data_IF_290611419254
#
_entry.id   IF_290611419254
#
_cell.length_a   1.000
_cell.length_b   1.000
_cell.length_c   1.000
_cell.angle_alpha   90.00
_cell.angle_beta   90.00
_cell.angle_gamma   90.00
#
_symmetry.space_group_name_H-M   'P 1'
#
loop_
_entity.id
_entity.type
_entity.pdbx_description
1 polymer ?
#
# COMPACT_ATOMS: atom_id res chain seq x y z
N UNK A 1 10.52 11.70 -10.30
CA UNK A 1 9.26 11.01 -10.46
C UNK A 1 9.98 9.11 -11.40
N UNK A 2 9.63 9.65 -12.52
CA UNK A 2 10.16 8.47 -13.16
C UNK A 2 11.14 8.19 -12.79
N UNK A 3 12.30 8.74 -12.70
CA UNK A 3 13.95 8.10 -12.42
C UNK A 3 13.75 6.97 -11.47
N UNK A 4 12.44 7.52 -9.90
CA UNK A 4 12.50 6.70 -9.15
C UNK A 4 11.48 5.05 -9.13
N UNK A 5 10.84 4.98 -10.23
CA UNK A 5 9.89 3.74 -10.52
C UNK A 5 11.02 3.42 -11.28
N UNK A 6 11.34 3.83 -11.69
CA UNK A 6 11.88 2.63 -13.17
C UNK A 6 13.73 1.99 -12.38
N UNK A 7 13.90 2.74 -11.11
CA UNK A 7 14.85 2.42 -10.18
C UNK A 7 14.10 1.28 -9.41
N UNK A 8 13.06 1.71 -9.18
CA UNK A 8 12.12 0.53 -8.02
C UNK A 8 11.96 -0.95 -8.59
N UNK A 9 11.91 -0.81 -10.07
CA UNK A 9 11.28 -1.76 -11.18
C UNK A 9 12.87 -2.87 -10.90
N UNK A 10 14.28 -1.99 -10.69
CA UNK A 10 14.80 -3.13 -11.15
C UNK A 10 15.52 -3.40 -10.04
N UNK A 11 15.28 -2.97 -8.54
CA UNK A 11 15.45 -3.28 -7.41
C UNK A 11 15.27 -4.64 -6.56
N UNK A 12 15.00 -5.49 -7.33
CA UNK A 12 14.03 -6.86 -6.51
C UNK A 12 14.97 -7.37 -5.89
N UNK A 13 16.37 -7.37 -6.33
CA UNK A 13 17.33 -8.30 -5.06
C UNK A 13 18.25 -7.86 -4.00
N UNK A 14 18.05 -6.21 -4.06
CA UNK A 14 18.79 -5.33 -2.87
C UNK A 14 17.51 -4.62 -1.86
N UNK A 15 17.76 -5.69 -0.81
CA UNK A 15 16.42 -4.65 0.32
C UNK A 15 17.17 -3.06 0.50
N UNK A 16 18.43 -3.21 0.54
CA UNK A 16 19.17 -1.93 0.90
C UNK A 16 18.83 -0.44 0.15
N UNK A 17 19.05 -0.61 -1.32
CA UNK A 17 18.69 -0.24 -1.96
C UNK A 17 17.04 0.05 -2.64
N UNK A 18 16.55 -0.82 -2.36
CA UNK A 18 15.02 -0.74 -2.03
C UNK A 18 14.33 0.10 -1.10
N UNK A 19 14.96 -0.10 -0.27
CA UNK A 19 14.55 0.75 1.44
C UNK A 19 15.03 2.29 1.21
N UNK A 20 15.96 2.62 0.39
CA UNK A 20 16.76 4.13 0.05
C UNK A 20 15.27 4.47 -0.96
N UNK A 21 15.42 3.79 -2.13
CA UNK A 21 14.22 3.73 -3.26
C UNK A 21 12.72 4.60 -2.74
N UNK A 22 12.48 3.45 -2.15
CA UNK A 22 11.00 3.13 -1.67
C UNK A 22 10.85 4.84 -0.28
N UNK A 23 11.57 4.88 0.25
CA UNK A 23 11.74 6.51 1.17
C UNK A 23 11.55 7.39 0.45
N UNK A 24 12.58 7.81 -0.80
CA UNK A 24 12.54 8.77 -1.13
C UNK A 24 11.51 9.11 -2.48
N UNK A 25 10.63 7.78 -3.06
CA UNK A 25 9.52 7.94 -3.51
C UNK A 25 8.47 8.42 -2.73
N UNK A 26 8.14 7.84 -1.79
CA UNK A 26 7.50 8.56 -0.48
C UNK A 26 7.08 9.64 -0.18
N UNK A 27 8.33 10.34 0.23
CA UNK A 27 8.60 11.58 0.45
C UNK A 27 8.38 12.46 -0.91
N UNK A 28 8.85 11.84 -2.15
CA UNK A 28 8.38 12.48 -2.97
C UNK A 28 7.04 12.88 -3.57
N UNK A 29 6.24 11.50 -3.16
CA UNK A 29 4.89 11.51 -3.53
C UNK A 29 4.02 12.39 -2.66
N UNK A 30 4.57 12.89 -1.19
CA UNK A 30 3.80 13.30 -0.13
C UNK A 30 3.86 15.36 -0.62
N UNK A 31 5.35 15.01 -1.48
CA UNK A 31 5.74 16.71 -1.46
C UNK A 31 4.83 17.59 -2.53
N UNK A 32 4.26 18.85 -2.31
CA UNK A 32 3.48 19.36 -3.07
C UNK A 32 4.00 19.41 -4.77
N UNK A 33 5.29 19.17 -4.74
CA UNK A 33 6.13 19.20 -6.06
C UNK A 33 5.37 18.40 -7.35
N UNK A 34 4.83 17.04 -6.85
CA UNK A 34 4.55 16.39 -7.85
C UNK A 34 2.76 16.43 -8.16
N UNK A 35 2.44 16.80 -9.52
CA UNK A 35 1.16 16.43 -10.05
C UNK A 35 0.05 15.67 -9.91
N UNK A 36 -1.39 15.83 -9.48
CA UNK A 36 -2.24 14.66 -9.71
C UNK A 36 -2.18 14.39 -11.08
N UNK A 37 -1.84 14.96 -12.23
CA UNK A 37 -2.29 14.63 -13.33
C UNK A 37 -0.92 13.61 -13.84
N UNK A 38 -0.09 13.60 -13.46
CA UNK A 38 1.39 12.62 -13.88
C UNK A 38 0.98 11.32 -12.89
N UNK A 39 0.45 11.71 -11.98
CA UNK A 39 0.08 10.05 -11.15
C UNK A 39 -0.77 9.30 -11.60
N UNK A 40 -2.08 9.87 -11.97
CA UNK A 40 -3.49 9.35 -12.22
C UNK A 40 -2.49 9.14 -14.42
N UNK A 41 -1.83 10.00 -14.78
CA UNK A 41 -1.38 9.53 -16.07
C UNK A 41 -0.87 8.02 -15.87
N UNK A 42 0.25 7.86 -15.10
CA UNK A 42 0.52 6.68 -14.72
C UNK A 42 0.19 5.68 -13.47
N UNK A 43 -0.91 5.75 -13.10
CA UNK A 43 -1.07 4.85 -12.25
C UNK A 43 -1.27 3.25 -12.23
N UNK A 44 -1.20 3.01 -13.33
CA UNK A 44 -1.10 1.59 -13.83
C UNK A 44 0.30 0.83 -13.40
N UNK A 45 0.74 1.51 -14.18
CA UNK A 45 2.31 1.78 -14.56
C UNK A 45 2.88 1.55 -12.72
N UNK A 46 2.51 2.56 -12.04
CA UNK A 46 3.21 2.72 -10.73
C UNK A 46 2.51 1.63 -9.43
N UNK A 47 1.01 1.42 -10.17
CA UNK A 47 1.25 0.81 -9.01
C UNK A 47 1.35 -0.93 -9.00
N UNK A 48 1.69 -1.31 -10.38
CA UNK A 48 2.04 -2.69 -10.72
C UNK A 48 3.34 -2.33 -9.88
N UNK A 49 4.22 -1.79 -10.38
CA UNK A 49 5.54 -1.71 -9.69
C UNK A 49 5.64 -1.58 -8.05
N UNK A 50 4.72 -0.86 -7.65
CA UNK A 50 4.87 -1.08 -6.06
C UNK A 50 3.84 -1.97 -5.25
N UNK A 51 3.39 -3.11 -6.24
CA UNK A 51 2.63 -4.11 -5.47
C UNK A 51 3.56 -4.94 -5.79
N UNK A 52 4.55 -5.23 -6.58
CA UNK A 52 5.90 -6.46 -7.35
C UNK A 52 6.67 -6.12 -6.23
N UNK A 53 6.86 -4.95 -5.72
CA UNK A 53 7.77 -4.37 -4.84
C UNK A 53 7.42 -4.57 -3.28
N UNK A 54 6.35 -4.33 -2.68
CA UNK A 54 6.29 -5.02 -1.42
C UNK A 54 5.93 -6.44 -1.50
N UNK A 55 5.70 -7.35 -2.50
CA UNK A 55 5.73 -8.95 -2.43
C UNK A 55 7.17 -9.22 -2.64
N UNK A 56 8.36 -8.52 -3.18
CA UNK A 56 9.65 -8.66 -3.34
C UNK A 56 10.43 -8.35 -2.00
N UNK A 57 10.09 -7.36 -1.12
CA UNK A 57 10.46 -6.98 -0.01
C UNK A 57 9.73 -6.71 1.20
N UNK A 58 8.95 -8.00 0.81
CA UNK A 58 7.54 -7.64 2.82
C UNK A 58 8.37 -8.05 3.57
N UNK A 59 9.42 -8.77 3.59
CA UNK A 59 9.89 -8.59 5.01
C UNK A 59 11.11 -7.58 5.50
N UNK A 60 11.09 -6.26 4.82
CA UNK A 60 11.35 -5.42 4.88
C UNK A 60 10.23 -4.39 5.26
N UNK A 61 10.13 -3.88 6.94
CA UNK A 61 9.46 -3.08 7.37
C UNK A 61 9.62 -1.71 6.94
N UNK A 62 10.39 -1.36 6.70
CA UNK A 62 10.55 -0.05 6.20
C UNK A 62 10.25 0.16 4.63
N UNK A 63 10.45 -1.08 3.89
CA UNK A 63 10.48 -1.08 2.19
C UNK A 63 9.06 -1.25 1.93
N UNK A 64 7.97 -2.06 3.36
CA UNK A 64 7.05 -2.15 2.90
C UNK A 64 5.91 -1.32 3.05
N UNK A 65 6.12 -0.46 4.74
CA UNK A 65 6.02 0.57 4.73
C UNK A 65 5.88 1.59 4.04
N UNK A 66 7.08 2.24 3.58
CA UNK A 66 6.84 3.51 2.45
C UNK A 66 6.17 3.03 1.05
N UNK A 67 6.31 1.96 0.34
CA UNK A 67 5.24 1.29 -0.56
C UNK A 67 3.66 1.51 0.05
N UNK A 68 3.70 1.57 1.02
CA UNK A 68 2.29 1.30 1.36
C UNK A 68 1.60 2.98 1.58
N UNK A 69 2.32 3.48 2.12
CA UNK A 69 2.21 5.18 1.65
C UNK A 69 1.71 5.93 0.74
N UNK A 70 2.92 5.01 -0.53
CA UNK A 70 2.71 5.58 -2.03
C UNK A 70 1.73 4.72 -3.21
N UNK A 71 1.24 3.68 -2.37
CA UNK A 71 0.18 3.18 -2.90
C UNK A 71 -0.88 4.02 -2.56
N UNK A 72 -0.89 4.15 -1.28
CA UNK A 72 -2.22 4.96 -0.61
C UNK A 72 -2.20 6.51 -1.01
N UNK A 73 -1.23 6.86 -1.05
CA UNK A 73 -1.27 8.04 -2.02
C UNK A 73 -1.66 8.23 -3.97
N UNK A 74 -1.26 7.00 -4.18
CA UNK A 74 -1.65 6.74 -5.63
C UNK A 74 -3.27 6.14 -5.84
N UNK A 75 -3.57 6.37 -4.75
CA UNK A 75 -5.20 5.64 -4.54
C UNK A 75 -6.00 7.11 -4.45
N UNK A 76 -5.39 7.94 -3.66
CA UNK A 76 -6.24 9.47 -3.31
C UNK A 76 -6.44 10.20 -4.55
N UNK A 77 -6.12 9.65 -5.75
CA UNK A 77 -5.84 10.41 -6.84
C UNK A 77 -6.75 9.94 -7.69
N UNK A 78 -7.22 8.99 -7.51
CA UNK A 78 -7.67 8.35 -8.98
C UNK A 78 -9.62 8.18 -7.85
N UNK A 79 -10.87 8.37 -9.80
CA UNK A 79 -11.76 8.50 -9.37
C UNK A 79 -12.67 6.81 -9.31
N UNK A 80 -13.98 6.92 -8.45
CA UNK A 80 -14.31 5.66 -8.38
C UNK A 80 -14.61 5.20 -9.64
N UNK A 81 -14.03 5.54 -10.66
CA UNK A 81 -14.36 4.49 -12.17
C UNK A 81 -12.97 3.70 -11.86
N UNK A 82 -12.11 3.81 -11.16
CA UNK A 82 -10.64 3.31 -11.09
C UNK A 82 -11.06 1.70 -10.93
N UNK A 83 -12.04 1.33 -9.99
CA UNK A 83 -12.45 0.08 -9.28
C UNK A 83 -12.65 -1.30 -10.03
N UNK A 84 -12.79 -0.86 -11.71
CA UNK A 84 -13.23 -1.69 -12.65
C UNK A 84 -11.82 -2.19 -13.53
N UNK A 85 -10.51 -1.76 -12.55
CA UNK A 85 -9.37 -1.87 -12.86
C UNK A 85 -8.72 -3.08 -11.53
N UNK A 86 -7.74 -4.42 -12.20
CA UNK A 86 -7.45 -5.62 -11.20
C UNK A 86 -6.37 -4.92 -10.23
N UNK A 87 -5.54 -3.79 -10.52
CA UNK A 87 -4.45 -3.16 -9.77
C UNK A 87 -5.14 -2.35 -8.66
N UNK A 88 -6.15 -1.64 -9.22
CA UNK A 88 -6.97 -1.03 -7.77
C UNK A 88 -7.43 -1.97 -6.85
N UNK A 89 -8.05 -3.15 -7.03
CA UNK A 89 -8.50 -4.37 -6.22
C UNK A 89 -6.93 -4.58 -5.60
N UNK A 90 -6.23 -5.24 -6.34
CA UNK A 90 -4.89 -5.36 -5.20
C UNK A 90 -4.34 -5.00 -4.64
N UNK A 91 -4.63 -3.47 -5.03
CA UNK A 91 -3.51 -2.51 -4.07
C UNK A 91 -4.50 -2.81 -2.46
N UNK A 92 -6.10 -2.78 -2.89
CA UNK A 92 -6.67 -2.70 -1.20
C UNK A 92 -6.62 -4.19 -0.64
N UNK A 93 -6.57 -5.00 -1.67
CA UNK A 93 -6.15 -6.65 -0.97
C UNK A 93 -4.38 -6.46 0.07
N UNK A 94 -4.10 -5.66 -0.86
CA UNK A 94 -2.25 -5.72 -0.02
C UNK A 94 -2.75 -4.93 0.83
N UNK A 95 -3.04 -3.90 1.17
CA UNK A 95 -3.24 -3.17 2.71
C UNK A 95 -4.08 -4.11 3.51
N UNK A 96 -5.37 -4.74 3.03
CA UNK A 96 -6.05 -5.16 4.10
C UNK A 96 -5.11 -6.83 4.54
N UNK A 97 -4.08 -7.06 3.66
CA UNK A 97 -2.98 -7.90 4.37
C UNK A 97 -2.36 -7.35 5.15
N UNK A 98 -1.62 -6.12 5.01
CA UNK A 98 -0.96 -5.48 5.99
C UNK A 98 -1.38 -4.93 7.32
N UNK A 99 -2.89 -4.43 6.99
CA UNK A 99 -3.38 -4.35 7.96
C UNK A 99 -3.65 -5.17 9.21
N UNK A 100 -3.60 -6.09 9.20
CA UNK A 100 -3.22 -7.84 10.49
C UNK A 100 -1.67 -7.82 10.25
N UNK A 101 -0.22 -7.03 9.87
CA UNK A 101 0.86 -7.53 9.78
C UNK A 101 1.30 -7.18 11.59
N UNK A 102 2.78 -8.53 12.17
CA UNK A 102 2.81 -7.93 13.67
C UNK A 102 3.65 -6.89 13.48
N UNK A 103 4.24 -6.42 12.41
CA UNK A 103 5.03 -4.74 13.03
C UNK A 103 4.29 -3.91 13.26
N UNK A 104 4.16 -3.07 14.16
CA UNK A 104 3.10 -2.17 14.38
C UNK A 104 2.95 -0.60 13.53
N UNK A 105 4.16 -0.66 12.99
CA UNK A 105 4.29 0.67 12.11
C UNK A 105 3.62 0.66 10.27
N UNK A 106 4.12 -0.81 9.87
CA UNK A 106 3.51 -1.67 8.80
C UNK A 106 2.03 -1.67 9.17
N UNK A 107 1.48 -1.80 10.14
CA UNK A 107 0.49 -2.19 10.11
C UNK A 107 -1.17 -0.67 10.43
N UNK A 108 -0.48 0.23 11.12
CA UNK A 108 -0.89 1.53 11.45
C UNK A 108 -0.80 2.03 9.87
N UNK A 109 -0.12 1.79 8.74
CA UNK A 109 0.04 2.63 7.04
C UNK A 109 -0.71 1.27 6.62
N UNK A 110 -1.36 0.33 6.58
CA UNK A 110 -2.15 -1.00 6.22
C UNK A 110 -3.64 0.00 6.58
N UNK A 111 -3.80 -0.30 8.25
CA UNK A 111 -5.14 0.22 8.46
C UNK A 111 -5.51 1.96 7.70
N UNK A 112 -4.63 2.71 8.35
CA UNK A 112 -4.63 3.79 7.45
C UNK A 112 -5.05 4.31 5.95
N UNK A 113 -4.24 2.92 5.12
CA UNK A 113 -4.42 2.93 3.81
C UNK A 113 -5.91 2.26 3.31
N UNK A 114 -6.08 1.01 3.78
CA UNK A 114 -7.61 0.55 4.01
C UNK A 114 -8.94 2.00 4.04
N UNK A 115 -8.96 2.71 5.31
CA UNK A 115 -9.24 4.10 5.99
C UNK A 115 -9.42 4.94 4.73
N UNK A 116 -8.22 5.29 4.09
CA UNK A 116 -8.08 6.39 3.11
C UNK A 116 -8.85 5.69 1.47
N UNK A 117 -8.73 4.75 1.18
CA UNK A 117 -9.00 3.74 0.39
C UNK A 117 -10.59 4.08 0.36
N UNK A 118 -11.60 3.32 1.01
CA UNK A 118 -12.77 3.44 1.78
C UNK A 118 -13.36 4.95 2.08
N UNK A 119 -12.33 6.10 2.47
CA UNK A 119 -13.23 7.44 1.92
C UNK A 119 -13.33 8.16 0.22
N UNK A 120 -11.87 7.40 -0.12
CA UNK A 120 -12.51 7.99 -1.68
C UNK A 120 -13.57 7.19 -2.51
N UNK A 121 -14.20 5.63 -2.18
CA UNK A 121 -15.51 4.80 -2.34
C UNK A 121 -17.04 5.70 -1.76
N UNK A 122 -16.86 5.97 -0.81
CA UNK A 122 -17.59 6.64 -0.01
C UNK A 122 -17.40 8.53 0.62
N UNK A 123 -17.63 8.97 0.72
CA UNK A 123 -16.92 10.37 0.96
C UNK A 123 -17.50 10.57 2.84
N UNK A 124 -18.33 9.89 3.11
CA UNK A 124 -18.97 10.16 4.55
C UNK A 124 -18.74 8.71 4.95
N UNK A 125 -17.16 7.82 5.10
CA UNK A 125 -16.99 6.75 6.02
C UNK A 125 -17.34 7.41 7.35
N UNK A 126 -18.29 6.66 7.85
CA UNK A 126 -18.86 6.81 9.64
C UNK A 126 -17.69 6.62 10.21
N UNK A 127 -16.99 7.13 11.01
CA UNK A 127 -16.03 6.81 11.90
C UNK A 127 -15.77 5.36 13.03
N UNK A 128 -17.06 4.96 12.91
CA UNK A 128 -17.03 3.43 13.53
C UNK A 128 -16.85 2.32 12.55
N UNK A 129 -16.76 2.48 11.36
CA UNK A 129 -16.40 1.71 10.12
C UNK A 129 -14.79 1.87 9.95
N UNK A 130 -14.32 2.77 10.24
CA UNK A 130 -12.57 2.75 10.64
C UNK A 130 -12.48 2.31 11.43
N UNK A 131 -13.04 2.54 12.87
CA UNK A 131 -13.32 1.56 14.54
C UNK A 131 -13.08 0.11 13.67
N UNK A 132 -14.24 -0.39 13.39
CA UNK A 132 -14.69 -1.71 12.92
C UNK A 132 -13.59 -2.16 12.46
N UNK A 133 -12.65 -1.77 11.04
CA UNK A 133 -11.52 -2.18 10.67
C UNK A 133 -10.58 -2.19 11.60
N UNK A 134 -10.60 -1.58 11.95
CA UNK A 134 -9.29 -1.36 13.22
C UNK A 134 -9.57 -2.53 14.43
N UNK A 135 -10.77 -2.71 14.63
CA UNK A 135 -10.94 -3.37 16.09
C UNK A 135 -10.99 -5.00 15.40
N UNK A 136 -11.43 -5.52 13.91
CA UNK A 136 -11.29 -6.72 13.28
C UNK A 136 -9.88 -6.84 13.19
N UNK A 137 -9.14 -5.93 12.79
CA UNK A 137 -7.48 -6.34 12.20
C UNK A 137 -6.96 -6.38 13.98
N UNK A 138 -7.27 -6.11 14.89
CA UNK A 138 -6.62 -6.09 16.44
C UNK A 138 -7.30 -7.35 16.71
N UNK A 139 -8.61 -7.93 16.32
CA UNK A 139 -9.18 -9.05 17.02
C UNK A 139 -8.35 -10.15 16.11
N UNK A 140 -7.78 -10.40 14.60
CA UNK A 140 -7.24 -10.73 13.99
C UNK A 140 -5.76 -11.07 14.58
N UNK A 141 -5.53 -10.50 15.01
CA UNK A 141 -4.35 -10.23 16.14
C UNK A 141 -3.86 -11.02 17.38
N UNK A 142 -5.01 -10.48 18.31
CA UNK A 142 -4.76 -11.24 19.31
C UNK A 142 -5.40 -12.90 19.32
N UNK A 143 -5.85 -13.29 17.75
CA UNK A 143 -7.00 -14.72 18.09
C UNK A 143 -4.96 -14.97 17.00
N UNK A 144 -4.31 -14.27 16.74
CA UNK A 144 -3.59 -15.48 15.75
C UNK A 144 -1.88 -15.42 16.87
N UNK A 145 -2.27 -16.28 18.13
CA UNK A 145 -1.61 -16.93 18.96
C UNK A 145 -0.57 -18.08 17.80
N UNK A 146 0.66 -18.06 17.91
CA UNK A 146 2.01 -18.41 17.03
C UNK A 146 1.34 -19.16 15.94
N UNK A 147 2.07 -18.42 14.85
CA UNK A 147 2.45 -19.12 13.91
C UNK A 147 1.65 -19.43 12.63
N UNK A 148 1.41 -18.18 11.90
CA UNK A 148 0.90 -18.43 10.41
C UNK A 148 1.86 -17.92 9.57
N UNK A 149 2.41 -18.34 8.85
CA UNK A 149 3.65 -17.68 7.59
C UNK A 149 2.27 -17.72 6.59
N UNK A 150 2.89 -16.26 5.94
CA UNK A 150 2.00 -15.68 5.24
C UNK A 150 2.37 -16.73 3.66
N UNK A 151 0.85 -17.43 3.38
CA UNK A 151 0.26 -18.13 2.31
C UNK A 151 -0.84 -18.01 2.05
N UNK A 152 -0.88 -15.95 1.75
CA UNK A 152 -1.89 -15.51 1.14
C UNK A 152 -1.29 -15.68 -0.54
N UNK A 153 -1.90 -16.93 -1.16
CA UNK A 153 -1.62 -16.75 -2.56
C UNK A 153 -2.46 -15.92 -3.41
N UNK A 154 -1.35 -15.12 -4.24
CA UNK A 154 -1.93 -14.18 -5.34
C UNK A 154 -2.09 -15.29 -6.36
N UNK A 155 -3.10 -15.93 -6.46
CA UNK A 155 -2.96 -17.13 -7.66
C UNK A 155 -3.73 -16.34 -8.84
N UNK A 156 -3.44 -15.61 -9.94
CA UNK A 156 -3.40 -15.27 -10.85
C UNK A 156 -5.14 -15.96 -12.03
#
# INVERSE_FOLDING_TARGET
>A
FAALITMMERSDIDVNLAEGITYLLSTLMQSDRLSASVIVAKFDDVTSILLRAVQAHAESAICTRHVLLCLSRTMSYVDRNVWANPNTVRVLQAMLVFAVDPRPKVRRTGQAGVVGILKTLAPNVPTIVAECVRLSCRRELDNADVGVMLHVTFRS
#
